data_IF_492765745967
#
_entry.id   IF_492765745967
#
_cell.length_a   1.000
_cell.length_b   1.000
_cell.length_c   1.000
_cell.angle_alpha   90.00
_cell.angle_beta   90.00
_cell.angle_gamma   90.00
#
_symmetry.space_group_name_H-M   'P 1'
#
loop_
_entity.id
_entity.type
_entity.pdbx_description
1 polymer ?
#
# COMPACT_ATOMS: atom_id res chain seq x y z
N UNK A 1 -2.44 -4.53 10.46
CA UNK A 1 -1.29 -4.96 9.17
C UNK A 1 -0.41 -4.94 9.51
N UNK A 2 0.13 -3.61 10.03
CA UNK A 2 1.44 -3.12 10.53
C UNK A 2 2.58 -4.39 10.95
N UNK A 3 2.31 -5.37 11.91
CA UNK A 3 2.52 -6.42 12.61
C UNK A 3 2.15 -7.77 11.99
N UNK A 4 1.42 -7.67 10.69
CA UNK A 4 1.89 -8.43 9.70
C UNK A 4 2.92 -8.55 8.56
N UNK A 5 2.92 -7.33 7.78
CA UNK A 5 4.04 -6.98 7.47
C UNK A 5 5.35 -6.45 7.52
N UNK A 6 5.37 -6.66 9.54
CA UNK A 6 6.75 -6.52 10.18
C UNK A 6 7.11 -8.25 10.35
N UNK A 7 6.33 -9.19 10.27
CA UNK A 7 6.73 -10.35 10.49
C UNK A 7 6.68 -10.66 8.84
N UNK A 8 6.37 -10.65 8.30
CA UNK A 8 6.66 -10.98 6.63
C UNK A 8 7.88 -10.26 6.21
N UNK A 9 8.50 -9.20 6.84
CA UNK A 9 9.71 -8.53 6.53
C UNK A 9 11.10 -9.40 7.30
N UNK A 10 10.69 -9.75 8.48
CA UNK A 10 11.66 -10.44 9.06
C UNK A 10 12.07 -11.75 8.10
N UNK A 11 10.74 -12.82 7.36
CA UNK A 11 10.89 -13.95 6.97
C UNK A 11 11.35 -13.78 5.44
N UNK A 12 11.24 -12.67 4.65
CA UNK A 12 12.31 -12.13 3.68
C UNK A 12 13.60 -12.34 4.08
N UNK A 13 14.23 -11.30 5.20
CA UNK A 13 15.37 -11.44 5.38
C UNK A 13 16.00 -12.85 6.05
N UNK A 14 14.99 -13.37 6.92
CA UNK A 14 15.60 -15.30 6.23
C UNK A 14 15.44 -16.01 5.58
N UNK A 15 15.22 -15.74 4.19
CA UNK A 15 14.42 -16.66 3.11
C UNK A 15 13.31 -17.27 3.54
N UNK A 16 12.40 -17.40 4.28
CA UNK A 16 11.13 -18.06 4.40
C UNK A 16 9.77 -17.83 3.52
N UNK A 17 10.18 -18.49 2.28
CA UNK A 17 9.35 -17.96 1.23
C UNK A 17 7.91 -18.18 1.29
N UNK A 18 7.97 -19.12 2.04
CA UNK A 18 6.33 -20.29 2.09
C UNK A 18 5.71 -19.18 3.03
N UNK A 19 6.30 -19.23 4.31
CA UNK A 19 5.52 -18.41 5.41
C UNK A 19 5.20 -16.47 4.75
N UNK A 20 6.39 -15.98 4.17
CA UNK A 20 6.19 -14.59 3.64
C UNK A 20 4.96 -14.76 2.76
N UNK A 21 5.01 -15.48 1.82
CA UNK A 21 3.46 -15.26 0.75
C UNK A 21 2.57 -15.82 1.75
N UNK A 22 2.21 -16.51 3.07
CA UNK A 22 0.99 -16.64 3.77
C UNK A 22 0.78 -15.00 4.19
N UNK A 23 1.77 -14.63 4.60
CA UNK A 23 1.45 -13.42 5.99
C UNK A 23 1.41 -12.13 4.46
N UNK A 24 1.81 -12.13 3.33
CA UNK A 24 1.74 -11.80 2.50
C UNK A 24 -0.13 -11.68 2.04
N UNK A 25 -0.60 -12.55 1.36
CA UNK A 25 -1.74 -12.78 1.44
C UNK A 25 -2.57 -12.56 2.27
N UNK A 26 -2.33 -12.62 4.24
CA UNK A 26 -3.20 -12.58 5.06
C UNK A 26 -3.18 -10.86 5.33
N UNK A 27 -1.95 -10.28 4.56
CA UNK A 27 -1.82 -8.74 4.78
C UNK A 27 -2.85 -7.82 3.63
N UNK A 28 -2.55 -8.57 2.97
CA UNK A 28 -3.55 -8.37 1.35
C UNK A 28 -4.98 -8.10 1.14
N UNK A 29 -5.48 -9.33 1.84
CA UNK A 29 -6.88 -9.49 2.35
C UNK A 29 -7.38 -8.64 3.44
N UNK A 30 -6.05 -8.15 4.50
CA UNK A 30 -6.73 -7.37 5.56
C UNK A 30 -7.04 -5.94 4.78
N UNK A 31 -5.91 -5.90 4.00
CA UNK A 31 -6.40 -4.18 3.76
C UNK A 31 -7.06 -3.59 2.64
N UNK A 32 -7.53 -5.10 1.45
CA UNK A 32 -8.93 -5.27 1.05
C UNK A 32 -10.16 -4.98 2.15
N UNK A 33 -10.15 -5.55 3.10
CA UNK A 33 -11.26 -5.47 3.92
C UNK A 33 -11.31 -3.93 4.03
N UNK A 34 -10.29 -3.58 4.45
CA UNK A 34 -10.59 -2.12 5.26
C UNK A 34 -10.47 -1.11 4.46
N UNK A 35 -10.62 -1.19 2.88
CA UNK A 35 -10.74 -0.17 2.12
C UNK A 35 -12.28 -0.63 1.30
N UNK A 36 -12.76 -1.86 1.96
CA UNK A 36 -14.11 -1.89 1.41
C UNK A 36 -15.37 -1.18 2.35
N UNK A 37 -14.26 -1.26 3.55
CA UNK A 37 -15.16 -0.73 4.47
C UNK A 37 -15.53 0.50 4.94
N UNK A 38 -14.96 1.21 4.07
CA UNK A 38 -15.35 2.84 3.91
C UNK A 38 -16.64 3.13 2.93
N UNK A 39 -16.92 2.07 2.56
CA UNK A 39 -18.11 2.43 1.20
C UNK A 39 -17.90 3.08 0.44
N UNK A 40 -16.57 3.85 -0.02
CA UNK A 40 -16.11 4.64 -1.17
C UNK A 40 -15.66 3.79 -2.41
N UNK A 41 -16.14 4.19 -4.08
CA UNK A 41 -16.05 3.81 -4.66
C UNK A 41 -14.89 3.90 -5.36
N UNK A 42 -14.12 4.73 -5.40
CA UNK A 42 -12.32 4.64 -5.27
C UNK A 42 -11.54 4.56 -4.22
N UNK A 43 -10.37 3.37 -4.51
CA UNK A 43 -9.35 3.01 -3.51
C UNK A 43 -8.55 4.25 -3.41
N UNK A 44 -8.51 4.78 -3.66
CA UNK A 44 -7.59 6.54 -3.27
C UNK A 44 -8.63 6.83 -2.31
N UNK A 45 -9.94 7.30 -2.44
CA UNK A 45 -10.72 7.74 -1.62
C UNK A 45 -10.86 6.64 0.00
N UNK A 46 -11.47 5.40 -0.47
CA UNK A 46 -11.59 4.93 0.86
C UNK A 46 -10.01 4.39 1.74
N UNK A 47 -8.94 4.25 0.86
CA UNK A 47 -7.98 4.66 1.88
C UNK A 47 -7.57 5.90 2.57
N UNK A 48 -7.78 7.16 1.83
CA UNK A 48 -8.44 8.38 2.68
C UNK A 48 -9.24 8.09 3.69
N UNK A 49 -9.79 7.90 3.80
CA UNK A 49 -11.31 7.40 4.78
C UNK A 49 -10.67 6.29 6.03
N UNK A 50 -9.81 5.47 4.92
CA UNK A 50 -9.37 4.49 6.36
C UNK A 50 -8.36 5.07 7.07
N UNK A 51 -7.62 6.07 6.55
CA UNK A 51 -6.36 7.06 7.10
C UNK A 51 -6.85 7.82 8.00
N UNK A 52 -8.57 8.75 7.86
CA UNK A 52 -8.12 9.95 8.19
C UNK A 52 -9.40 9.10 9.96
N UNK A 53 -9.31 8.26 9.64
CA UNK A 53 -10.66 6.77 11.26
C UNK A 53 -9.55 6.69 11.87
N UNK A 54 -7.83 6.51 11.37
CA UNK A 54 -6.81 6.31 12.16
C UNK A 54 -6.41 6.93 13.14
N UNK A 55 -6.38 8.31 13.00
CA UNK A 55 -5.69 9.34 13.66
C UNK A 55 -6.79 10.34 14.25
N UNK A 56 -6.52 10.95 15.15
CA UNK A 56 -7.49 11.82 15.82
C UNK A 56 -7.62 12.83 14.81
N UNK A 57 -8.81 13.26 14.66
CA UNK A 57 -9.22 14.57 14.33
C UNK A 57 -8.58 15.63 14.32
N UNK A 58 -7.45 15.86 13.99
CA UNK A 58 -7.12 17.39 13.62
C UNK A 58 -7.65 18.40 13.31
N UNK A 59 -8.62 18.00 12.12
CA UNK A 59 -10.29 18.64 12.03
C UNK A 59 -10.32 20.07 13.03
N UNK A 60 -10.30 19.47 14.13
CA UNK A 60 -10.34 21.23 15.27
C UNK A 60 -9.22 21.84 15.11
N UNK A 61 -8.46 21.90 14.42
CA UNK A 61 -7.06 22.63 14.73
C UNK A 61 -7.22 23.64 12.89
N UNK A 62 -6.61 25.06 14.00
CA UNK A 62 -7.10 26.28 12.74
C UNK A 62 -6.05 25.50 11.26
N UNK A 63 -6.60 26.38 10.03
CA UNK A 63 -6.01 26.32 9.34
C UNK A 63 -3.83 26.36 8.98
N UNK A 64 -3.80 26.91 9.91
CA UNK A 64 -2.25 27.78 9.68
C UNK A 64 -1.33 26.58 10.31
N UNK A 65 -1.93 25.70 10.99
CA UNK A 65 -1.44 24.61 11.94
C UNK A 65 -0.88 23.20 10.34
N UNK A 66 0.74 23.34 10.74
CA UNK A 66 1.43 21.82 9.77
C UNK A 66 0.41 20.59 10.36
N UNK A 67 -0.44 20.09 9.50
CA UNK A 67 -0.72 18.96 9.68
C UNK A 67 0.18 17.69 9.83
N UNK A 68 0.51 17.27 10.35
CA UNK A 68 1.28 16.06 10.51
C UNK A 68 0.41 14.35 10.88
N UNK A 69 1.00 13.77 10.12
CA UNK A 69 0.15 12.12 10.17
C UNK A 69 0.59 12.13 11.57
N UNK A 70 -0.70 11.19 12.10
CA UNK A 70 0.23 10.38 13.53
C UNK A 70 0.18 9.03 13.30
N UNK A 71 0.90 8.79 14.51
CA UNK A 71 1.70 7.62 14.52
C UNK A 71 0.76 6.33 13.74
N UNK A 72 -0.34 6.02 13.82
CA UNK A 72 -1.12 5.02 13.24
C UNK A 72 -1.21 5.26 11.75
N UNK A 73 -1.88 6.63 11.33
CA UNK A 73 -1.77 6.86 9.81
C UNK A 73 -0.44 6.83 9.06
N UNK A 74 0.98 6.99 9.62
CA UNK A 74 2.06 7.17 9.44
C UNK A 74 1.96 5.27 8.91
N UNK A 75 2.18 4.80 10.45
CA UNK A 75 2.22 3.18 10.24
C UNK A 75 1.55 2.45 9.32
N UNK A 76 -0.09 2.90 9.41
CA UNK A 76 -0.65 2.33 7.56
C UNK A 76 -0.59 3.03 6.90
N UNK A 77 0.05 4.09 6.13
CA UNK A 77 0.44 4.40 5.11
C UNK A 77 1.93 3.89 5.21
N UNK A 78 2.71 3.65 5.32
CA UNK A 78 4.22 2.57 5.55
C UNK A 78 3.73 1.69 4.98
N UNK A 79 3.20 0.94 5.71
CA UNK A 79 2.85 -0.38 5.60
C UNK A 79 2.02 -0.84 4.17
N UNK A 80 1.28 0.02 4.07
CA UNK A 80 0.74 -0.02 2.18
C UNK A 80 1.11 0.02 1.63
N UNK A 81 2.50 0.98 1.55
CA UNK A 81 3.09 0.97 1.11
C UNK A 81 4.39 -0.44 -0.09
N UNK A 82 4.84 -0.70 1.49
CA UNK A 82 5.00 -2.24 1.72
C UNK A 82 4.78 -3.37 0.98
N UNK A 83 3.02 -3.24 1.37
CA UNK A 83 2.13 -4.05 0.93
C UNK A 83 2.38 -4.41 -0.34
N UNK A 84 2.08 -2.98 -1.69
CA UNK A 84 2.13 -2.69 -2.64
C UNK A 84 3.42 -3.14 -3.20
N UNK A 85 4.31 -3.10 -2.89
CA UNK A 85 5.52 -3.22 -2.82
C UNK A 85 5.84 -5.17 -3.01
N UNK A 86 5.87 -5.31 -2.31
CA UNK A 86 6.32 -7.16 -2.23
C UNK A 86 4.84 -7.89 -3.30
N UNK A 87 3.65 -7.40 -3.00
CA UNK A 87 2.69 -7.58 -4.04
C UNK A 87 3.10 -7.47 -5.43
N UNK A 88 3.87 -6.74 -6.07
CA UNK A 88 4.23 -6.68 -7.13
C UNK A 88 5.27 -7.32 -7.21
N UNK A 89 6.28 -7.18 -6.36
CA UNK A 89 7.62 -7.97 -6.95
C UNK A 89 7.63 -9.51 -6.67
N UNK A 90 6.29 -10.29 -5.60
CA UNK A 90 5.80 -11.08 -5.64
C UNK A 90 5.48 -12.22 -6.67
N UNK A 91 4.53 -11.31 -7.61
CA UNK A 91 3.96 -11.62 -8.66
C UNK A 91 4.68 -11.54 -9.78
N UNK A 92 5.40 -10.42 -9.93
CA UNK A 92 6.40 -10.23 -10.92
C UNK A 92 7.13 -11.86 -10.86
N UNK A 93 7.78 -12.36 -10.11
CA UNK A 93 8.78 -13.59 -9.56
C UNK A 93 8.13 -14.61 -10.04
N UNK A 94 6.31 -15.11 -9.63
CA UNK A 94 5.79 -15.96 -10.12
C UNK A 94 5.31 -15.70 -11.08
N UNK A 95 5.07 -15.09 -12.14
CA UNK A 95 4.52 -14.83 -13.05
C UNK A 95 2.96 -14.71 -13.12
N UNK A 96 2.69 -13.80 -11.48
CA UNK A 96 1.47 -14.20 -11.72
C UNK A 96 0.44 -12.45 -12.10
N UNK A 97 -0.55 -12.07 -11.83
CA UNK A 97 -1.18 -11.41 -12.17
C UNK A 97 -0.99 -10.43 -10.56
N UNK A 98 -0.72 -9.06 -10.31
CA UNK A 98 -0.65 -8.53 -8.83
C UNK A 98 -1.95 -8.48 -8.28
N UNK A 99 -2.37 -9.08 -7.19
CA UNK A 99 -3.31 -9.03 -6.21
C UNK A 99 -4.15 -7.90 -6.44
N UNK A 100 -3.18 -6.66 -5.81
CA UNK A 100 -3.36 -5.26 -5.61
C UNK A 100 -3.81 -4.17 -7.02
N UNK A 101 -4.01 -4.98 -8.51
CA UNK A 101 -3.53 -4.37 -9.60
C UNK A 101 -4.35 -3.56 -9.76
N UNK A 102 -5.94 -3.52 -9.68
CA UNK A 102 -7.21 -2.79 -9.78
C UNK A 102 -7.02 -1.48 -8.87
N UNK A 103 -6.27 -1.74 -7.89
CA UNK A 103 -5.82 -0.56 -6.37
C UNK A 103 -4.88 0.68 -7.27
N UNK A 104 -3.30 -0.10 -8.10
CA UNK A 104 -2.58 0.53 -8.42
C UNK A 104 -2.53 2.17 -8.73
N UNK A 105 -3.28 2.02 -10.15
CA UNK A 105 -3.88 3.63 -10.33
C UNK A 105 -4.35 4.81 -9.54
N UNK A 106 -5.05 4.39 -8.77
CA UNK A 106 -5.90 4.99 -8.07
C UNK A 106 -5.07 5.37 -6.69
N UNK A 107 -4.26 4.35 -5.95
CA UNK A 107 -3.40 4.72 -4.95
C UNK A 107 -1.95 5.21 -5.18
N UNK A 108 -1.56 4.55 -6.18
CA UNK A 108 -0.21 5.14 -6.61
C UNK A 108 -0.28 6.57 -7.60
N UNK A 109 -1.18 6.74 -8.15
CA UNK A 109 -1.48 7.62 -9.31
C UNK A 109 -0.73 7.34 -10.45
N UNK A 110 -0.79 8.46 -11.46
CA UNK A 110 -0.51 8.18 -12.92
C UNK A 110 1.23 8.75 -13.01
N UNK A 111 2.01 9.11 -14.40
CA UNK A 111 3.28 9.48 -14.10
C UNK A 111 3.53 10.85 -13.71
N UNK A 112 2.50 11.86 -14.19
CA UNK A 112 2.36 12.88 -13.49
C UNK A 112 1.78 13.46 -12.19
N UNK A 113 1.36 12.35 -11.59
CA UNK A 113 0.47 12.83 -10.08
C UNK A 113 1.33 13.66 -9.15
N UNK A 114 1.38 14.26 -8.99
CA UNK A 114 1.98 15.35 -8.12
C UNK A 114 1.34 15.20 -6.27
N UNK A 115 0.54 14.46 -6.20
CA UNK A 115 0.21 13.69 -4.38
C UNK A 115 -0.54 12.50 -4.52
N UNK A 116 -0.11 11.58 -4.74
CA UNK A 116 -0.42 9.97 -4.43
C UNK A 116 -1.07 10.25 -3.23
N UNK A 117 -1.69 9.00 -3.05
CA UNK A 117 -2.39 8.36 -1.54
C UNK A 117 -0.81 7.39 -1.13
N UNK A 118 -0.29 6.85 -1.89
CA UNK A 118 0.43 6.44 -1.52
C UNK A 118 1.73 6.79 -1.93
N UNK A 119 2.80 7.20 -1.63
CA UNK A 119 4.21 7.41 -2.38
C UNK A 119 5.24 5.90 -1.82
N UNK A 120 5.57 5.51 -3.00
CA UNK A 120 6.54 4.26 -2.75
C UNK A 120 7.73 5.24 -2.71
N UNK A 121 8.38 6.18 -3.27
CA UNK A 121 9.66 6.85 -3.31
C UNK A 121 9.75 6.91 -2.08
N UNK A 122 9.41 7.43 -1.40
CA UNK A 122 9.57 7.86 0.03
C UNK A 122 10.15 6.73 1.32
N UNK A 123 9.49 5.57 0.51
CA UNK A 123 9.37 3.93 1.72
C UNK A 123 10.36 3.24 1.08
N UNK A 124 10.47 3.22 -0.13
CA UNK A 124 11.33 2.15 -0.95
C UNK A 124 12.26 2.83 -1.94
N UNK A 125 12.09 3.84 -1.86
CA UNK A 125 13.34 4.25 -2.87
C UNK A 125 12.85 4.54 -4.24
N UNK A 126 12.03 3.75 -4.75
CA UNK A 126 11.45 4.13 -6.08
C UNK A 126 10.89 4.83 -6.50
N UNK A 127 10.50 5.43 -7.72
CA UNK A 127 9.14 5.79 -8.07
C UNK A 127 7.87 5.06 -8.68
N UNK A 128 6.40 5.29 -7.97
CA UNK A 128 5.42 4.69 -8.09
C UNK A 128 5.36 4.61 -9.84
N UNK A 129 6.18 5.37 -10.50
CA UNK A 129 5.44 4.92 -12.13
C UNK A 129 6.34 4.21 -12.49
N UNK A 130 7.84 3.40 -11.96
CA UNK A 130 8.55 2.51 -12.34
C UNK A 130 8.15 1.22 -11.58
N UNK A 131 7.02 1.05 -10.31
CA UNK A 131 6.22 0.31 -10.29
C UNK A 131 5.20 0.00 -10.94
N UNK A 132 4.42 0.75 -11.14
CA UNK A 132 3.39 0.16 -12.04
C UNK A 132 3.95 -0.30 -13.38
N UNK A 133 5.02 0.10 -14.16
CA UNK A 133 5.46 -0.98 -15.07
C UNK A 133 5.79 -1.96 -15.41
N UNK A 134 6.27 -2.46 -13.75
CA UNK A 134 6.56 -3.88 -13.54
C UNK A 134 5.33 -4.44 -12.86
N UNK A 135 4.43 -4.03 -12.59
CA UNK A 135 2.85 -4.15 -12.47
C UNK A 135 2.44 -4.84 -13.38
N UNK A 136 2.70 -4.02 -14.79
CA UNK A 136 2.23 -3.78 -16.09
C UNK A 136 2.74 -5.02 -16.70
N UNK A 137 4.24 -5.42 -16.28
CA UNK A 137 4.72 -6.51 -17.20
C UNK A 137 4.15 -7.83 -16.55
N UNK A 138 4.16 -7.37 -15.03
CA UNK A 138 3.91 -9.08 -14.55
C UNK A 138 2.19 -9.43 -15.13
N UNK A 139 1.61 -8.50 -15.55
CA UNK A 139 -0.13 -8.76 -16.09
C UNK A 139 0.07 -9.33 -17.32
N UNK A 140 1.60 -8.54 -18.10
CA UNK A 140 1.29 -9.49 -19.45
C UNK A 140 2.19 -10.80 -19.36
N UNK A 141 2.85 -11.14 -18.11
CA UNK A 141 3.38 -12.33 -18.35
C UNK A 141 2.97 -13.44 -17.93
N UNK A 142 1.54 -13.17 -17.06
CA UNK A 142 0.80 -13.90 -16.94
C UNK A 142 -0.03 -14.95 -17.61
#
# INVERSE_FOLDING_TARGET
MTSIIQVQRFEIAILSFNNCQSHLTAALNLFRRLLDSSGAVEPSSSFNAVTTRLGLSTSNLPSHCLQFPSAEQAAFGFSSALLIFDDIIASTMLQERPKLYDYHRSLLGDIDCINPSINLEVVVGCQNWTLLQISQVAVLDA
#
